data_IF_868030178147
#
_entry.id   IF_868030178147
#
_cell.length_a   1.000
_cell.length_b   1.000
_cell.length_c   1.000
_cell.angle_alpha   90.00
_cell.angle_beta   90.00
_cell.angle_gamma   90.00
#
_symmetry.space_group_name_H-M   'P 1'
#
loop_
_entity.id
_entity.type
_entity.pdbx_description
1 polymer ?
#
# COMPACT_ATOMS: atom_id res chain seq x y z
N UNK A 1 -14.44 1.07 37.20
CA UNK A 1 -13.77 -0.57 37.33
C UNK A 1 -13.93 -0.73 35.57
N UNK A 2 -14.85 -0.94 35.29
CA UNK A 2 -14.82 -1.75 34.25
C UNK A 2 -14.65 -0.68 32.69
N UNK A 3 -14.67 0.67 33.13
CA UNK A 3 -14.21 1.59 31.42
C UNK A 3 -12.64 1.12 31.35
N UNK A 4 -11.78 0.66 31.91
CA UNK A 4 -10.86 0.54 31.49
C UNK A 4 -10.53 -0.99 30.49
N UNK A 5 -11.37 -1.70 30.31
CA UNK A 5 -11.90 -3.24 29.43
C UNK A 5 -12.09 -2.15 28.54
N UNK A 6 -13.14 -1.51 28.30
CA UNK A 6 -13.43 -0.67 26.84
C UNK A 6 -12.52 -0.18 26.28
N UNK A 7 -11.47 0.64 27.33
CA UNK A 7 -10.69 1.07 26.19
C UNK A 7 -9.51 0.52 25.98
N UNK A 8 -8.82 -0.44 26.64
CA UNK A 8 -8.20 -1.97 26.09
C UNK A 8 -8.80 -2.32 24.62
N UNK A 9 -9.97 -2.54 24.37
CA UNK A 9 -10.87 -2.94 23.61
C UNK A 9 -10.52 -1.95 22.19
N UNK A 10 -10.54 -1.04 22.39
CA UNK A 10 -10.52 0.08 21.31
C UNK A 10 -9.35 0.59 20.87
N UNK A 11 -7.98 -0.60 21.37
CA UNK A 11 -6.66 -0.16 21.23
C UNK A 11 -6.13 -0.65 19.84
N UNK A 12 -5.88 0.12 19.00
CA UNK A 12 -5.49 -0.74 17.15
C UNK A 12 -4.72 -1.46 17.40
N UNK A 13 -5.27 -2.59 16.09
CA UNK A 13 -4.32 -3.93 15.76
C UNK A 13 -3.76 -4.07 14.74
N UNK A 14 -2.47 -3.67 14.80
CA UNK A 14 -1.79 -4.01 13.48
C UNK A 14 -1.95 -5.00 12.49
N UNK A 15 -1.89 -4.99 11.45
CA UNK A 15 -2.58 -6.11 10.27
C UNK A 15 -1.66 -7.22 10.43
N UNK A 16 -2.08 -8.35 10.38
CA UNK A 16 -1.57 -9.17 9.87
C UNK A 16 -0.01 -9.06 9.59
N UNK A 17 -0.83 -9.12 7.77
CA UNK A 17 0.80 -8.82 6.79
C UNK A 17 1.60 -7.71 7.07
N UNK A 18 1.66 -6.47 8.21
CA UNK A 18 2.24 -5.89 8.35
C UNK A 18 3.47 -6.49 9.82
N UNK A 19 2.86 -7.36 10.12
CA UNK A 19 4.44 -8.17 11.05
C UNK A 19 4.64 -9.46 10.79
N UNK A 20 3.50 -10.43 9.58
CA UNK A 20 4.05 -11.44 9.14
C UNK A 20 4.79 -11.04 7.62
N UNK A 21 6.26 -11.22 7.15
CA UNK A 21 6.70 -11.09 6.46
C UNK A 21 6.03 -12.20 4.86
N UNK A 22 6.19 -13.44 5.31
CA UNK A 22 5.83 -14.69 4.53
C UNK A 22 4.35 -14.41 4.16
N UNK A 23 3.66 -13.46 4.99
CA UNK A 23 1.84 -13.50 4.80
C UNK A 23 1.55 -11.94 3.96
N UNK A 24 2.72 -11.66 3.98
CA UNK A 24 2.68 -9.97 3.50
C UNK A 24 3.74 -10.46 1.98
N UNK A 25 4.68 -11.10 1.33
CA UNK A 25 5.27 -11.63 0.06
C UNK A 25 3.91 -12.03 -0.39
N UNK A 26 3.20 -13.02 0.08
CA UNK A 26 2.22 -14.07 -0.24
C UNK A 26 1.10 -13.01 -0.84
N UNK A 27 0.34 -11.74 -0.26
CA UNK A 27 -0.64 -11.08 -0.63
C UNK A 27 0.17 -10.49 -1.87
N UNK A 28 1.25 -9.83 -1.29
CA UNK A 28 2.09 -9.39 -2.43
C UNK A 28 2.26 -9.63 -3.91
N UNK A 29 2.10 -11.27 -3.79
CA UNK A 29 2.85 -11.80 -5.15
C UNK A 29 1.27 -11.96 -5.87
N UNK A 30 -0.25 -12.31 -4.28
CA UNK A 30 -1.61 -12.37 -5.16
C UNK A 30 -1.63 -11.07 -6.25
N UNK A 31 -1.45 -10.03 -5.29
CA UNK A 31 -2.09 -8.38 -6.19
C UNK A 31 -0.99 -8.38 -7.29
N UNK A 32 0.36 -8.90 -7.71
CA UNK A 32 0.82 -8.76 -8.88
C UNK A 32 0.12 -9.54 -9.69
N UNK A 33 -0.41 -11.09 -9.43
CA UNK A 33 -0.54 -11.99 -9.93
C UNK A 33 -2.45 -11.56 -10.75
N UNK A 34 -3.19 -11.16 -9.56
CA UNK A 34 -4.71 -11.22 -9.53
C UNK A 34 -4.97 -9.72 -10.06
N UNK A 35 -4.13 -8.93 -9.69
CA UNK A 35 -4.56 -7.21 -9.62
C UNK A 35 -3.11 -6.33 -10.53
N UNK A 36 -2.39 -7.02 -11.35
CA UNK A 36 -0.96 -6.68 -12.24
C UNK A 36 -0.70 -5.60 -11.41
N UNK A 37 -1.01 -5.63 -9.65
CA UNK A 37 0.00 -4.92 -8.66
C UNK A 37 1.69 -4.59 -9.73
N UNK A 38 2.07 -3.13 -9.82
CA UNK A 38 3.72 -2.82 -10.27
C UNK A 38 3.18 -1.41 -10.57
N UNK A 39 4.58 -0.77 -11.12
CA UNK A 39 5.46 -1.35 -11.79
C UNK A 39 6.74 -1.39 -10.64
N UNK A 40 7.41 -3.08 -11.00
CA UNK A 40 8.48 -3.65 -10.37
C UNK A 40 9.35 -2.39 -9.65
N UNK A 41 10.07 -1.58 -10.56
CA UNK A 41 10.72 -0.80 -10.56
C UNK A 41 10.14 0.73 -10.82
N UNK A 42 9.10 1.30 -10.09
CA UNK A 42 8.73 2.76 -10.63
C UNK A 42 9.87 3.76 -11.11
N UNK A 43 10.69 3.97 -10.95
CA UNK A 43 11.57 4.87 -11.13
C UNK A 43 12.14 4.87 -12.27
N UNK A 44 11.64 3.74 -13.15
CA UNK A 44 11.76 3.13 -14.56
C UNK A 44 10.76 3.70 -15.67
N UNK A 45 10.67 3.92 -16.77
CA UNK A 45 9.89 4.33 -17.63
C UNK A 45 8.68 3.30 -17.48
N UNK A 46 8.76 1.75 -17.50
CA UNK A 46 8.11 0.96 -17.23
C UNK A 46 6.43 0.58 -18.50
N UNK A 47 7.19 1.12 -19.80
CA UNK A 47 6.19 1.65 -21.01
C UNK A 47 5.40 0.56 -21.21
N UNK A 48 5.53 -0.83 -21.58
CA UNK A 48 4.69 -1.39 -21.33
C UNK A 48 3.46 -1.91 -20.41
N UNK A 49 4.21 -1.45 -19.37
CA UNK A 49 3.49 -1.55 -18.04
C UNK A 49 2.03 -0.60 -17.79
N UNK A 50 2.36 0.58 -18.43
CA UNK A 50 1.53 2.07 -18.33
C UNK A 50 0.63 1.94 -19.27
N UNK A 51 0.81 0.89 -20.71
CA UNK A 51 0.35 0.89 -21.59
C UNK A 51 -0.71 0.12 -21.55
N UNK A 52 -0.69 -1.10 -20.93
CA UNK A 52 -1.71 -2.29 -20.50
C UNK A 52 -2.55 -1.38 -19.71
N UNK A 53 -2.32 -0.48 -19.00
CA UNK A 53 -3.10 -0.13 -17.80
C UNK A 53 -4.11 1.22 -18.21
N UNK A 54 -3.27 2.17 -19.70
CA UNK A 54 -4.17 2.66 -20.53
C UNK A 54 -5.36 1.86 -21.17
N UNK A 55 -4.67 0.82 -21.72
CA UNK A 55 -6.13 0.48 -22.81
C UNK A 55 -7.10 -0.37 -21.53
N UNK A 56 -6.62 -1.15 -20.64
CA UNK A 56 -7.59 -1.71 -19.36
C UNK A 56 -8.29 -0.56 -19.16
N UNK A 57 -7.92 0.53 -19.11
CA UNK A 57 -9.13 1.66 -18.05
C UNK A 57 -9.39 2.76 -19.13
N UNK A 58 -9.15 2.59 -20.45
CA UNK A 58 -9.48 3.07 -21.67
C UNK A 58 -9.24 4.93 -21.16
N UNK A 59 -7.60 4.86 -20.94
CA UNK A 59 -7.61 6.26 -20.74
C UNK A 59 -6.48 6.36 -22.01
N UNK A 60 -6.91 7.87 -22.15
CA UNK A 60 -6.17 8.16 -23.39
C UNK A 60 -4.65 8.83 -22.86
N UNK A 61 -4.36 9.16 -22.36
CA UNK A 61 -3.17 9.45 -21.72
C UNK A 61 -2.58 9.08 -20.28
N UNK A 62 -1.08 8.87 -20.60
CA UNK A 62 -0.63 8.32 -19.09
C UNK A 62 -0.26 9.44 -18.06
N UNK A 63 -0.45 10.52 -18.79
CA UNK A 63 -0.83 11.55 -17.16
C UNK A 63 -1.77 11.38 -16.57
N UNK A 64 -2.81 10.78 -17.23
CA UNK A 64 -4.44 10.74 -16.29
C UNK A 64 -3.39 9.51 -15.19
N UNK A 65 -2.90 8.49 -15.56
CA UNK A 65 -2.42 6.81 -15.39
C UNK A 65 -1.39 7.60 -13.66
N UNK A 66 -0.94 8.62 -13.90
CA UNK A 66 0.24 8.92 -12.76
C UNK A 66 -0.90 9.52 -11.73
N UNK A 67 -1.93 9.82 -11.96
CA UNK A 67 -3.17 10.31 -10.67
C UNK A 67 -3.48 8.68 -10.02
N UNK A 68 -3.42 7.73 -10.77
CA UNK A 68 -4.17 6.35 -10.47
C UNK A 68 -3.22 5.80 -9.96
N UNK A 69 -2.60 5.96 -8.76
CA UNK A 69 -1.57 5.29 -8.27
C UNK A 69 -1.67 5.14 -6.34
N UNK A 70 -1.72 4.04 -5.97
CA UNK A 70 -1.44 4.05 -4.88
C UNK A 70 -1.35 4.66 -3.96
N UNK A 71 -0.87 5.92 -3.88
CA UNK A 71 -0.62 7.22 -3.15
C UNK A 71 -1.93 8.20 -3.27
N UNK A 72 -2.70 7.87 -3.82
CA UNK A 72 -4.37 8.61 -4.49
C UNK A 72 -5.20 7.38 -3.97
N UNK A 73 -4.93 5.78 -3.87
CA UNK A 73 -5.78 5.35 -3.59
C UNK A 73 -6.25 4.95 -2.28
N UNK A 74 -8.38 5.24 -2.29
CA UNK A 74 -9.06 5.01 -1.54
C UNK A 74 -8.50 4.02 -0.53
N UNK A 75 -8.15 2.92 -0.61
CA UNK A 75 -7.91 1.38 0.22
C UNK A 75 -5.99 1.58 0.67
N UNK A 76 -5.83 2.73 0.36
CA UNK A 76 -4.04 3.11 0.90
C UNK A 76 -4.40 3.48 1.90
N UNK A 77 -3.53 3.22 2.69
CA UNK A 77 -3.71 3.76 4.56
C UNK A 77 -1.76 4.01 4.94
N UNK A 78 -2.41 5.06 4.84
CA UNK A 78 -1.31 6.26 5.63
C UNK A 78 -1.18 6.73 6.61
N UNK A 79 -1.96 6.33 7.71
CA UNK A 79 -1.49 7.24 8.89
C UNK A 79 -0.67 6.72 9.50
N UNK A 80 -0.37 7.56 10.84
CA UNK A 80 1.18 7.47 11.44
C UNK A 80 0.84 5.72 12.16
N UNK A 81 0.04 5.51 12.35
CA UNK A 81 -0.29 4.35 13.01
C UNK A 81 -0.24 2.96 12.63
N UNK A 82 -0.91 3.18 11.12
CA UNK A 82 -0.74 2.19 10.03
C UNK A 82 1.14 1.67 9.81
N UNK A 83 1.49 3.47 10.05
CA UNK A 83 3.15 3.43 9.35
C UNK A 83 3.79 2.77 10.25
N UNK A 84 3.22 2.93 11.44
CA UNK A 84 4.09 2.22 12.64
C UNK A 84 4.22 0.96 13.05
N UNK A 85 3.15 0.47 12.54
CA UNK A 85 2.78 -0.98 12.28
C UNK A 85 4.01 -1.53 10.96
N UNK A 86 3.66 -0.85 9.95
CA UNK A 86 4.67 -1.36 9.21
C UNK A 86 6.35 -1.32 9.45
N UNK A 87 6.36 -0.23 9.86
CA UNK A 87 7.81 -0.18 11.05
C UNK A 87 8.72 -1.38 11.92
N UNK A 88 7.55 -1.63 12.66
CA UNK A 88 7.78 -2.93 13.56
C UNK A 88 7.76 -3.73 13.25
N UNK A 89 7.12 -4.09 12.01
CA UNK A 89 7.12 -5.55 11.34
C UNK A 89 8.68 -5.40 10.62
N UNK A 90 8.85 -4.68 10.04
CA UNK A 90 10.45 -4.26 9.43
C UNK A 90 11.28 -4.35 10.72
N UNK A 91 11.32 -3.79 11.33
CA UNK A 91 12.40 -4.32 12.68
C UNK A 91 13.40 -2.95 12.80
N UNK A 92 13.72 -2.59 13.63
CA UNK A 92 14.75 -1.70 13.78
C UNK A 92 16.40 -1.66 13.07
N UNK A 93 16.31 -3.14 13.12
CA UNK A 93 18.09 -3.22 12.49
C UNK A 93 17.98 -2.51 11.01
N UNK A 94 16.97 -2.32 10.11
CA UNK A 94 16.72 -2.04 8.70
C UNK A 94 16.15 -0.56 8.54
N UNK A 95 16.34 0.27 9.64
CA UNK A 95 15.56 2.04 9.55
C UNK A 95 14.52 1.68 9.23
N UNK A 96 13.51 1.24 9.83
CA UNK A 96 12.29 1.21 9.07
C UNK A 96 11.93 2.20 8.36
N UNK A 97 12.05 3.80 9.08
CA UNK A 97 11.18 5.01 8.60
C UNK A 97 11.94 5.40 7.40
N UNK A 98 13.66 5.26 7.01
CA UNK A 98 14.02 5.66 6.33
C UNK A 98 13.43 5.00 4.74
N UNK A 99 12.90 3.70 5.28
CA UNK A 99 12.69 2.66 4.01
C UNK A 99 11.46 3.07 3.72
N UNK A 100 10.26 3.38 5.38
CA UNK A 100 8.80 4.20 4.92
C UNK A 100 9.08 5.49 3.93
N UNK A 101 9.71 6.35 4.25
CA UNK A 101 9.29 7.70 4.07
C UNK A 101 10.11 7.68 2.20
N UNK A 102 11.33 6.69 1.82
CA UNK A 102 11.94 6.70 0.76
C UNK A 102 10.60 6.11 -0.61
N UNK A 103 9.53 4.94 0.14
CA UNK A 103 8.77 4.63 -0.60
C UNK A 103 7.95 5.04 -0.39
N UNK A 104 7.35 6.28 0.46
CA UNK A 104 6.13 6.05 1.33
C UNK A 104 5.13 5.39 0.87
N UNK A 105 5.54 3.98 2.03
CA UNK A 105 5.11 3.04 2.09
C UNK A 105 3.56 3.33 3.08
N UNK A 106 2.87 2.25 2.68
CA UNK A 106 1.42 2.07 3.23
C UNK A 106 0.89 0.91 3.18
N UNK A 107 -0.37 0.52 3.56
CA UNK A 107 -1.01 -0.57 3.79
C UNK A 107 -2.02 -0.08 2.75
N UNK A 108 -2.54 -1.54 1.78
CA UNK A 108 -3.51 -1.94 1.35
C UNK A 108 -4.70 -2.37 2.02
N UNK A 109 -5.53 -1.39 2.70
CA UNK A 109 -6.83 -2.22 3.37
C UNK A 109 -7.68 -3.06 2.50
N UNK A 110 -7.60 -3.02 0.95
CA UNK A 110 -8.02 -4.15 0.06
C UNK A 110 -7.72 -5.09 -0.12
N UNK A 111 -6.20 -4.96 -0.60
CA UNK A 111 -5.33 -6.14 -0.98
C UNK A 111 -4.43 -6.75 0.19
N UNK A 112 -4.53 -6.19 1.22
CA UNK A 112 -3.93 -6.50 2.63
C UNK A 112 -2.46 -7.08 2.67
N UNK A 113 -1.78 -6.19 2.13
CA UNK A 113 -0.15 -6.25 1.91
C UNK A 113 0.13 -4.57 1.91
N UNK A 114 1.80 -4.48 2.27
CA UNK A 114 2.15 -2.94 2.00
C UNK A 114 2.50 -2.87 0.69
N UNK A 115 2.57 -1.68 0.23
CA UNK A 115 2.50 -1.24 -0.47
C UNK A 115 3.05 0.30 -0.68
N UNK A 116 3.90 1.18 -2.10
CA UNK A 116 4.54 1.94 -2.19
C UNK A 116 3.33 2.49 -2.96
N UNK A 117 3.13 4.35 -2.81
CA UNK A 117 2.50 4.96 -3.34
C UNK A 117 2.94 5.43 -5.02
N UNK A 118 3.97 5.05 -5.42
CA UNK A 118 3.91 5.45 -6.55
C UNK A 118 4.04 3.85 -7.82
N UNK A 119 3.02 2.95 -6.68
CA UNK A 119 2.97 1.45 -7.48
C UNK A 119 1.42 2.13 -7.89
N UNK A 120 0.68 1.27 -8.60
CA UNK A 120 -0.70 0.84 -8.68
C UNK A 120 -0.99 -0.82 -8.66
N UNK A 121 -2.52 -0.93 -9.05
CA UNK A 121 -3.32 -2.16 -9.25
C UNK A 121 -4.60 -1.91 -9.83
N UNK A 122 -4.92 -3.24 -10.55
CA UNK A 122 -6.23 -3.74 -11.09
C UNK A 122 -7.95 -2.32 -10.65
N UNK A 123 -7.07 -2.72 -8.88
CA UNK A 123 -8.15 -2.40 -8.16
C UNK A 123 -8.29 -0.81 -7.58
N UNK A 124 -7.26 -0.01 -7.75
CA UNK A 124 -7.13 1.29 -7.91
C UNK A 124 -8.97 1.60 -7.75
N UNK A 125 -9.00 2.72 -6.85
CA UNK A 125 -10.25 3.45 -6.34
C UNK A 125 -9.81 4.85 -5.85
N UNK A 126 -10.65 5.71 -6.65
CA UNK A 126 -10.58 7.20 -6.44
C UNK A 126 -10.84 7.25 -4.94
N UNK A 127 -10.27 8.24 -4.09
CA UNK A 127 -10.61 8.95 -3.20
C UNK A 127 -9.77 8.79 -1.92
N UNK A 128 -8.37 8.35 -2.01
CA UNK A 128 -7.60 8.11 -1.20
C UNK A 128 -6.32 9.55 -1.00
N UNK A 129 -5.35 9.47 -0.46
CA UNK A 129 -4.77 7.78 0.38
C UNK A 129 -5.88 8.19 1.92
N UNK A 130 -5.59 7.20 2.28
CA UNK A 130 -6.20 7.41 3.84
C UNK A 130 -5.45 7.72 4.88
N UNK A 131 -5.17 9.09 5.37
CA UNK A 131 -4.93 9.80 6.35
C UNK A 131 -4.82 10.14 7.56
N UNK A 132 -4.23 10.55 8.15
CA UNK A 132 -4.36 11.39 9.40
C UNK A 132 -4.91 12.56 9.54
#
# INVERSE_FOLDING_TARGET
TMTIKIKISKKFKCPPATQDINLNLKNRNKAIKEQNYGPPDPSKPNEKFWAAKMEMWNVDSEEELKDMVCGTCAAFNLKKKMQSCIAEGIGDDADPWATINAGKVGYCQFLKFKCAAKRTCDAWVSGGPIED
#
